data_IF_978948786460
#
_entry.id   IF_978948786460
#
_cell.length_a   1.000
_cell.length_b   1.000
_cell.length_c   1.000
_cell.angle_alpha   90.00
_cell.angle_beta   90.00
_cell.angle_gamma   90.00
#
_symmetry.space_group_name_H-M   'P 1'
#
loop_
_entity.id
_entity.type
_entity.pdbx_description
1 polymer ?
#
# COMPACT_ATOMS: atom_id res chain seq x y z
N UNK A 1 22.70 -17.22 6.25
CA UNK A 1 21.92 -16.34 7.11
C UNK A 1 21.19 -17.46 8.07
N UNK A 2 20.98 -17.13 9.18
CA UNK A 2 20.16 -17.96 9.99
C UNK A 2 19.06 -16.69 9.95
N UNK A 3 17.36 -17.42 9.12
CA UNK A 3 16.88 -16.41 8.82
C UNK A 3 16.04 -16.00 10.07
N UNK A 4 15.66 -17.17 11.41
CA UNK A 4 15.30 -15.99 12.39
C UNK A 4 15.79 -14.46 13.15
N UNK A 5 17.22 -14.42 12.71
CA UNK A 5 16.97 -12.76 12.88
C UNK A 5 16.72 -11.95 11.76
N UNK A 6 15.92 -12.41 10.70
CA UNK A 6 15.76 -11.51 9.93
C UNK A 6 14.12 -10.93 10.41
N UNK A 7 14.39 -9.19 10.41
CA UNK A 7 12.94 -9.13 10.90
C UNK A 7 11.92 -8.51 9.42
N UNK A 8 10.73 -9.43 9.85
CA UNK A 8 10.07 -9.08 8.73
C UNK A 8 9.19 -8.25 9.40
N UNK A 9 8.96 -6.54 8.99
CA UNK A 9 7.74 -5.64 8.89
C UNK A 9 6.66 -6.05 8.21
N UNK A 10 5.63 -6.22 8.80
CA UNK A 10 4.18 -6.06 8.32
C UNK A 10 2.53 -5.73 9.05
N UNK A 11 1.97 -5.41 8.14
CA UNK A 11 0.48 -5.20 9.02
C UNK A 11 0.40 -6.53 9.25
N UNK A 12 -0.68 -6.95 10.87
CA UNK A 12 -0.99 -7.88 11.37
C UNK A 12 -1.95 -8.79 10.50
N UNK A 13 -3.08 -7.69 9.78
CA UNK A 13 -3.94 -8.75 8.88
C UNK A 13 -3.50 -9.44 7.66
N UNK A 14 -2.00 -9.46 7.16
CA UNK A 14 -1.67 -9.48 6.13
C UNK A 14 -1.90 -10.77 5.68
N UNK A 15 -1.78 -11.82 6.65
CA UNK A 15 -1.94 -13.18 7.15
C UNK A 15 -3.21 -13.59 7.66
N UNK A 16 -4.21 -13.00 7.34
CA UNK A 16 -5.40 -13.47 7.12
C UNK A 16 -5.83 -14.04 6.34
N UNK A 17 -6.45 -15.43 6.76
CA UNK A 17 -7.17 -15.90 4.91
C UNK A 17 -8.23 -15.03 4.54
N UNK A 18 -7.83 -14.74 3.21
CA UNK A 18 -8.89 -13.83 1.57
C UNK A 18 -8.47 -14.75 0.72
N UNK A 19 -10.52 -14.85 0.38
CA UNK A 19 -10.95 -15.14 -0.60
C UNK A 19 -11.53 -14.41 -1.44
N UNK A 20 -11.47 -14.30 -2.92
CA UNK A 20 -12.02 -13.72 -3.64
C UNK A 20 -13.20 -14.92 -4.53
N UNK A 21 -14.12 -14.34 -4.40
CA UNK A 21 -15.34 -15.58 -4.31
C UNK A 21 -14.88 -17.23 -4.22
N UNK A 22 -14.09 -18.04 -4.94
CA UNK A 22 -13.77 -19.73 -3.83
C UNK A 22 -12.28 -19.06 -4.09
N UNK A 23 -11.65 -18.57 -4.57
CA UNK A 23 -9.82 -18.62 -4.86
C UNK A 23 -9.10 -18.24 -3.49
N UNK A 24 -8.91 -18.74 -2.86
CA UNK A 24 -7.87 -18.38 -1.78
C UNK A 24 -6.70 -17.28 -2.79
N UNK A 25 -7.01 -15.98 -1.74
CA UNK A 25 -5.56 -14.92 -2.62
C UNK A 25 -5.21 -14.03 -1.32
N UNK A 26 -5.09 -14.76 -0.17
CA UNK A 26 -4.41 -14.53 1.02
C UNK A 26 -2.63 -15.00 0.85
N UNK A 27 -2.33 -14.39 2.06
CA UNK A 27 -0.69 -14.85 1.96
C UNK A 27 -0.60 -16.72 1.65
N UNK A 28 0.54 -16.68 0.87
CA UNK A 28 0.85 -18.53 0.68
C UNK A 28 1.39 -18.88 2.23
N UNK A 29 1.63 -18.30 3.50
CA UNK A 29 2.41 -18.38 4.83
C UNK A 29 1.34 -17.90 6.19
N UNK A 30 1.29 -19.20 6.36
CA UNK A 30 0.24 -18.49 7.78
C UNK A 30 1.29 -17.71 8.48
N UNK A 31 0.93 -17.14 10.17
CA UNK A 31 1.31 -16.00 10.27
C UNK A 31 2.52 -17.46 11.43
N UNK A 32 1.93 -18.17 11.44
CA UNK A 32 2.48 -19.59 12.36
C UNK A 32 4.22 -19.59 11.68
N UNK A 33 3.77 -19.99 10.36
CA UNK A 33 5.30 -20.39 9.72
C UNK A 33 6.28 -19.19 9.47
N UNK A 34 5.45 -17.60 9.56
CA UNK A 34 6.08 -16.72 9.48
C UNK A 34 6.85 -16.48 10.96
N UNK A 35 6.02 -16.72 11.74
CA UNK A 35 6.95 -16.49 13.35
C UNK A 35 7.80 -17.67 13.76
N UNK A 36 7.96 -18.69 13.30
CA UNK A 36 9.09 -19.49 12.82
C UNK A 36 10.17 -19.49 12.37
N UNK A 37 10.14 -18.73 10.77
CA UNK A 37 11.36 -18.53 10.27
C UNK A 37 11.92 -17.11 9.90
N UNK A 38 11.10 -15.79 10.87
CA UNK A 38 11.23 -14.82 10.73
C UNK A 38 11.23 -14.08 12.46
N UNK A 39 11.59 -13.31 12.29
CA UNK A 39 11.82 -11.72 13.97
C UNK A 39 10.28 -11.19 13.17
N UNK A 40 9.00 -11.80 13.48
CA UNK A 40 8.03 -10.65 13.14
C UNK A 40 7.35 -9.76 14.13
N UNK A 41 7.22 -8.47 12.92
CA UNK A 41 7.16 -7.31 14.20
C UNK A 41 5.81 -6.78 13.53
N UNK A 42 4.61 -6.79 13.84
CA UNK A 42 3.45 -6.38 13.56
C UNK A 42 3.18 -4.79 13.56
N UNK A 43 2.88 -3.98 12.39
CA UNK A 43 2.86 -2.91 12.33
C UNK A 43 1.66 -2.41 11.79
N UNK A 44 0.98 -1.65 12.46
CA UNK A 44 0.01 -0.63 11.89
C UNK A 44 -0.02 0.60 12.10
N UNK A 45 0.91 1.29 12.25
CA UNK A 45 1.77 2.17 12.42
C UNK A 45 2.97 2.63 11.59
N UNK A 46 3.42 3.60 11.33
CA UNK A 46 4.30 4.17 10.61
C UNK A 46 5.78 3.08 11.32
N UNK A 47 6.82 2.67 10.50
CA UNK A 47 7.85 2.00 11.13
C UNK A 47 9.23 2.69 10.58
N UNK A 48 10.18 2.91 11.66
CA UNK A 48 11.46 3.14 10.55
C UNK A 48 12.03 1.91 9.84
N UNK A 49 12.46 1.61 9.13
CA UNK A 49 12.88 0.56 8.30
C UNK A 49 15.03 0.99 8.31
N UNK A 50 14.92 2.22 8.45
CA UNK A 50 16.60 2.70 7.93
C UNK A 50 16.10 4.44 9.01
N UNK A 51 17.47 4.97 8.82
CA UNK A 51 17.64 6.69 8.63
C UNK A 51 16.58 6.92 7.81
N UNK A 52 16.77 6.67 6.71
CA UNK A 52 15.89 7.41 5.44
C UNK A 52 14.64 6.25 4.86
N UNK A 53 14.63 5.76 5.36
CA UNK A 53 13.25 4.52 4.67
C UNK A 53 12.17 3.89 5.70
N UNK A 54 11.08 4.10 5.36
CA UNK A 54 10.06 3.77 6.75
C UNK A 54 8.91 3.13 5.68
N UNK A 55 8.06 2.66 6.65
CA UNK A 55 6.58 1.81 6.34
C UNK A 55 5.70 2.01 6.81
N UNK A 56 4.64 2.47 6.38
CA UNK A 56 3.66 3.42 6.59
C UNK A 56 2.77 2.93 7.67
N UNK A 57 2.81 1.60 7.69
CA UNK A 57 1.50 1.06 8.01
C UNK A 57 -0.19 1.18 7.55
N UNK A 58 -1.00 1.28 8.22
CA UNK A 58 -2.46 1.72 8.20
C UNK A 58 -2.30 3.08 7.32
N UNK A 59 -2.75 3.07 5.90
CA UNK A 59 -3.01 4.23 5.40
C UNK A 59 -4.66 4.60 5.98
N UNK A 60 -4.61 6.10 5.93
CA UNK A 60 -5.86 6.80 6.61
C UNK A 60 -7.00 7.26 4.89
N UNK A 61 -7.96 7.39 4.95
CA UNK A 61 -8.46 7.14 3.75
C UNK A 61 -8.87 9.01 4.43
N UNK A 62 -8.25 9.78 2.76
CA UNK A 62 -8.05 11.05 3.44
C UNK A 62 -8.81 12.09 2.33
N UNK A 63 -8.91 11.12 0.97
CA UNK A 63 -9.84 11.70 -0.28
C UNK A 63 -11.03 10.78 -0.17
N UNK A 64 -11.97 11.17 -0.55
CA UNK A 64 -13.55 11.18 -1.25
C UNK A 64 -13.17 10.47 -2.34
N UNK A 65 -12.86 10.70 -2.88
CA UNK A 65 -12.91 9.69 -4.28
C UNK A 65 -11.82 8.69 -4.75
N UNK A 66 -10.88 8.36 -3.32
CA UNK A 66 -10.27 7.15 -2.79
C UNK A 66 -10.99 5.70 -2.06
N UNK A 67 -12.32 6.12 -1.79
CA UNK A 67 -13.02 5.14 -0.89
C UNK A 67 -12.50 3.43 -1.43
N UNK A 68 -12.35 3.06 -0.25
CA UNK A 68 -11.72 1.41 -0.38
C UNK A 68 -13.14 0.82 -0.80
N UNK A 69 -13.26 0.10 -1.82
CA UNK A 69 -14.04 -1.40 -2.23
C UNK A 69 -13.19 -2.43 -1.66
N UNK A 70 -14.78 -3.60 -1.53
CA UNK A 70 -14.13 -4.52 -0.53
C UNK A 70 -13.75 -5.63 -2.22
N UNK A 71 -12.66 -6.09 -1.75
CA UNK A 71 -11.50 -7.05 -2.97
C UNK A 71 -11.97 -8.49 -2.70
N UNK A 72 -12.78 -8.78 -1.75
CA UNK A 72 -13.43 -10.15 -1.30
C UNK A 72 -13.68 -10.18 0.07
N UNK A 73 -13.43 -11.23 0.30
CA UNK A 73 -13.94 -11.35 1.98
C UNK A 73 -12.87 -11.93 3.10
N UNK A 74 -12.05 -11.38 4.09
CA UNK A 74 -11.31 -11.74 4.72
C UNK A 74 -11.85 -12.65 6.08
N UNK A 75 -11.27 -13.62 6.84
CA UNK A 75 -11.79 -14.32 7.86
C UNK A 75 -10.67 -13.58 9.38
N UNK A 76 -11.66 -12.98 9.92
CA UNK A 76 -11.10 -12.91 11.61
C UNK A 76 -11.77 -13.47 12.78
N UNK A 77 -11.16 -13.89 13.43
CA UNK A 77 -11.69 -14.65 14.71
C UNK A 77 -12.44 -15.84 14.27
N UNK A 78 -12.81 -15.80 13.35
CA UNK A 78 -13.13 -17.23 12.25
C UNK A 78 -14.89 -16.72 12.00
N UNK A 79 -14.98 -15.93 11.60
CA UNK A 79 -15.70 -14.52 11.14
C UNK A 79 -15.65 -14.12 9.99
N UNK A 80 -15.82 -14.47 8.37
CA UNK A 80 -16.18 -13.91 7.34
C UNK A 80 -16.82 -12.20 6.69
N UNK A 81 -15.87 -11.49 6.26
CA UNK A 81 -16.23 -10.24 6.32
C UNK A 81 -15.69 -9.75 4.71
N UNK A 82 -16.22 -8.66 4.32
CA UNK A 82 -15.97 -7.90 3.57
C UNK A 82 -14.17 -7.35 3.84
N UNK A 83 -13.58 -7.73 2.58
CA UNK A 83 -12.02 -7.44 2.85
C UNK A 83 -11.92 -5.59 1.92
N UNK A 84 -11.65 -5.02 2.98
CA UNK A 84 -11.39 -3.66 2.32
C UNK A 84 -9.86 -3.36 1.61
N UNK A 85 -9.02 -4.73 2.48
CA UNK A 85 -7.57 -4.13 2.56
C UNK A 85 -6.89 -3.35 3.58
N UNK A 86 -7.32 -3.49 4.80
CA UNK A 86 -7.11 -2.30 6.06
C UNK A 86 -5.48 -2.63 5.76
N UNK A 87 -4.74 -3.72 5.33
CA UNK A 87 -3.36 -3.96 5.53
C UNK A 87 -2.62 -3.88 4.27
N UNK A 88 -3.35 -3.10 3.48
CA UNK A 88 -2.38 -1.88 2.41
C UNK A 88 -1.78 -0.88 2.48
N UNK A 89 -0.48 -0.92 2.54
CA UNK A 89 0.24 0.20 3.09
C UNK A 89 1.67 0.13 1.74
N UNK A 90 2.56 1.14 2.31
CA UNK A 90 4.03 1.88 1.04
C UNK A 90 5.24 1.85 2.25
N UNK A 91 6.39 1.70 1.42
CA UNK A 91 7.61 2.17 1.76
C UNK A 91 7.68 3.42 1.38
N UNK A 92 8.26 4.65 2.00
CA UNK A 92 8.30 6.11 1.72
C UNK A 92 10.46 5.65 1.98
N UNK A 93 10.84 6.06 0.98
CA UNK A 93 12.12 6.26 1.11
C UNK A 93 12.64 8.11 0.83
N UNK A 94 13.23 8.87 1.81
CA UNK A 94 13.78 9.85 2.20
C UNK A 94 14.93 10.07 1.52
N UNK A 95 14.83 11.07 0.15
CA UNK A 95 16.07 11.37 -0.54
C UNK A 95 16.07 13.06 -0.55
N UNK A 96 17.28 13.30 -1.05
CA UNK A 96 17.81 14.91 -1.23
C UNK A 96 16.79 15.75 -2.51
N UNK A 97 15.84 15.00 -3.26
CA UNK A 97 15.07 15.26 -4.10
C UNK A 97 13.86 15.21 -3.30
N UNK A 98 13.69 14.96 -2.69
CA UNK A 98 12.19 14.57 -1.71
C UNK A 98 11.83 12.82 -1.46
N UNK A 99 10.51 12.97 -1.48
CA UNK A 99 10.06 11.61 -0.91
C UNK A 99 9.79 10.76 -2.32
N UNK A 100 10.90 9.28 -2.55
CA UNK A 100 10.34 8.45 -2.88
C UNK A 100 9.34 6.93 -2.40
N UNK A 101 8.22 6.94 -3.31
CA UNK A 101 7.17 6.20 -2.76
C UNK A 101 6.92 4.72 -3.62
N UNK A 102 7.03 3.57 -2.67
CA UNK A 102 6.79 2.38 -3.46
C UNK A 102 6.01 1.53 -2.81
N UNK A 103 5.32 1.33 -3.71
CA UNK A 103 3.49 1.09 -3.30
C UNK A 103 3.31 -0.69 -3.90
N UNK A 104 2.43 -1.25 -3.39
CA UNK A 104 1.91 -2.66 -4.07
C UNK A 104 0.66 -2.05 -4.98
N UNK A 105 -0.36 -2.95 -4.54
CA UNK A 105 -1.21 -2.31 -5.71
C UNK A 105 -2.38 -0.95 -5.36
N UNK A 106 -1.74 -0.21 -4.29
CA UNK A 106 -2.30 0.78 -3.74
C UNK A 106 -4.39 0.68 -3.58
N UNK A 107 -4.28 -0.13 -2.78
CA UNK A 107 -6.09 -0.74 -2.83
C UNK A 107 -6.66 0.67 -1.77
N UNK A 108 -5.86 1.30 -0.69
CA UNK A 108 -6.33 2.48 0.34
C UNK A 108 -5.96 3.86 -1.02
N UNK A 109 -5.61 3.52 -2.05
CA UNK A 109 -5.80 4.87 -2.96
C UNK A 109 -4.14 5.44 -2.81
N UNK A 110 -4.08 6.09 -4.14
CA UNK A 110 -2.21 6.79 -4.08
C UNK A 110 -2.14 7.63 -3.88
N UNK A 111 -3.33 8.39 -4.02
CA UNK A 111 -3.24 9.76 -3.25
C UNK A 111 -3.13 9.92 -1.89
N UNK A 112 -4.22 9.42 -1.27
CA UNK A 112 -4.26 8.56 0.09
C UNK A 112 -3.12 8.55 0.67
N UNK A 113 -2.23 7.24 0.21
CA UNK A 113 -0.85 7.15 0.12
C UNK A 113 0.48 7.94 0.31
N UNK A 114 -0.37 8.83 -0.47
CA UNK A 114 1.26 9.88 -1.24
C UNK A 114 0.99 10.91 0.30
N UNK A 115 -0.74 11.68 0.51
CA UNK A 115 -0.94 12.79 1.29
C UNK A 115 -0.45 11.78 2.51
N UNK A 116 -0.54 10.61 3.05
CA UNK A 116 0.44 10.30 4.38
C UNK A 116 1.39 10.51 4.42
N UNK A 117 2.36 10.00 3.63
CA UNK A 117 3.55 9.97 3.37
C UNK A 117 4.09 11.33 3.41
N UNK A 118 3.66 12.05 3.38
CA UNK A 118 4.26 13.65 3.10
C UNK A 118 3.88 13.61 4.65
N UNK A 119 2.51 14.02 4.91
CA UNK A 119 2.02 14.17 6.55
C UNK A 119 3.28 13.89 7.43
N UNK A 120 3.32 12.05 7.69
CA UNK A 120 4.08 11.50 8.40
C UNK A 120 5.76 11.82 8.41
N UNK A 121 6.16 11.80 6.92
CA UNK A 121 7.64 12.40 6.71
C UNK A 121 8.16 13.82 6.93
N UNK A 122 7.02 14.99 6.94
CA UNK A 122 7.16 16.47 7.78
C UNK A 122 7.81 16.79 6.19
N UNK A 123 7.01 16.06 5.04
CA UNK A 123 8.44 16.12 3.50
C UNK A 123 7.02 16.46 1.93
N UNK A 124 7.33 17.71 2.10
CA UNK A 124 6.12 18.13 0.88
C UNK A 124 6.43 17.56 -0.54
N UNK A 125 7.73 17.69 -0.91
CA UNK A 125 8.18 17.11 -2.22
C UNK A 125 8.29 15.80 -2.45
N UNK A 126 7.70 15.51 -3.34
CA UNK A 126 7.63 13.85 -3.82
C UNK A 126 8.51 13.82 -5.10
N UNK A 127 9.61 12.81 -4.74
CA UNK A 127 10.41 12.61 -5.98
C UNK A 127 10.00 12.07 -7.19
N UNK A 128 9.37 10.65 -6.74
CA UNK A 128 8.83 9.87 -7.37
C UNK A 128 7.72 8.49 -6.88
N UNK A 129 7.33 8.47 -7.66
CA UNK A 129 6.31 6.85 -6.68
C UNK A 129 6.33 5.88 -7.89
N UNK A 130 6.49 4.73 -7.29
CA UNK A 130 6.58 3.58 -8.27
C UNK A 130 5.78 2.37 -7.73
N UNK A 131 4.68 1.47 -8.20
CA UNK A 131 3.84 0.39 -8.27
C UNK A 131 2.51 0.66 -8.77
N UNK A 132 1.81 -0.17 -8.23
CA UNK A 132 0.24 -0.35 -8.64
C UNK A 132 -0.83 1.08 -8.14
N UNK A 133 -1.70 1.66 -8.79
CA UNK A 133 -2.34 2.73 -8.19
C UNK A 133 -4.30 2.01 -8.81
N UNK A 134 -4.46 0.50 -8.83
CA UNK A 134 -5.61 0.10 -8.95
C UNK A 134 -6.61 0.75 -9.27
N UNK A 135 -5.85 1.38 -10.98
CA UNK A 135 -6.87 2.31 -11.76
C UNK A 135 -6.97 1.78 -13.27
N UNK A 136 -8.53 1.01 -13.26
CA UNK A 136 -8.57 0.15 -14.35
C UNK A 136 -9.55 0.97 -15.09
N UNK A 137 -10.59 1.63 -14.72
CA UNK A 137 -11.32 2.47 -15.95
C UNK A 137 -11.38 3.84 -15.87
N UNK A 138 -11.84 4.35 -16.97
CA UNK A 138 -11.88 6.04 -17.28
C UNK A 138 -13.08 6.76 -16.50
N UNK A 139 -12.71 6.52 -15.18
CA UNK A 139 -14.04 7.21 -14.20
C UNK A 139 -13.63 8.74 -13.69
N UNK A 140 -14.53 8.93 -12.65
CA UNK A 140 -14.02 9.70 -11.62
C UNK A 140 -12.85 10.19 -10.57
N UNK A 141 -12.92 9.02 -10.38
CA UNK A 141 -11.41 8.38 -9.77
C UNK A 141 -9.86 8.70 -10.14
N UNK A 142 -10.30 7.74 -12.08
CA UNK A 142 -9.03 8.04 -12.68
C UNK A 142 -8.69 9.92 -12.92
N UNK A 143 -9.74 10.64 -13.41
CA UNK A 143 -9.93 11.96 -13.62
C UNK A 143 -9.29 12.66 -12.62
N UNK A 144 -9.38 12.38 -10.98
CA UNK A 144 -9.25 12.88 -10.03
C UNK A 144 -7.68 12.98 -9.44
N UNK A 145 -7.59 11.39 -9.27
CA UNK A 145 -6.01 10.88 -10.20
C UNK A 145 -5.13 11.66 -10.33
N UNK A 146 -5.59 11.89 -11.55
CA UNK A 146 -4.65 12.61 -12.53
C UNK A 146 -4.53 14.15 -12.33
N UNK A 147 -5.15 14.77 -11.75
CA UNK A 147 -5.55 16.27 -11.48
C UNK A 147 -4.17 16.32 -10.17
N UNK A 148 -4.94 15.25 -8.79
CA UNK A 148 -4.04 15.45 -8.03
C UNK A 148 -2.40 15.16 -8.02
N UNK A 149 -1.78 14.30 -9.03
CA UNK A 149 -0.76 14.14 -9.42
C UNK A 149 -0.09 15.25 -10.30
N UNK A 150 -1.16 15.84 -11.43
CA UNK A 150 -0.34 17.12 -12.25
C UNK A 150 0.34 18.12 -10.96
N UNK A 151 -1.12 18.40 -10.11
CA UNK A 151 -0.86 19.42 -8.93
C UNK A 151 0.62 18.93 -8.00
N UNK A 152 0.50 17.73 -7.80
CA UNK A 152 1.96 17.45 -7.22
C UNK A 152 3.22 17.18 -7.85
N UNK A 153 3.37 17.23 -9.20
CA UNK A 153 4.42 16.82 -10.01
C UNK A 153 5.72 16.53 -9.78
N UNK A 154 5.33 14.93 -9.48
CA UNK A 154 6.70 14.24 -8.96
C UNK A 154 7.38 14.05 -10.52
N UNK A 155 8.90 14.17 -10.01
CA UNK A 155 9.71 13.79 -11.12
C UNK A 155 10.05 12.82 -11.81
N UNK A 156 9.30 11.38 -11.27
CA UNK A 156 9.24 10.27 -11.50
C UNK A 156 8.35 9.89 -11.06
N UNK A 157 7.43 9.17 -12.52
CA UNK A 157 5.91 8.25 -12.05
C UNK A 157 5.95 6.94 -12.78
N UNK A 158 5.95 6.19 -12.30
CA UNK A 158 5.70 4.77 -12.76
C UNK A 158 4.58 4.22 -11.88
N UNK A 159 3.45 3.93 -12.98
CA UNK A 159 2.12 3.06 -12.79
C UNK A 159 2.42 1.71 -13.38
N UNK A 160 2.78 0.76 -12.61
CA UNK A 160 2.80 -0.62 -12.42
C UNK A 160 2.24 -1.52 -12.89
N UNK A 161 1.65 -2.44 -12.35
CA UNK A 161 0.97 -3.43 -12.03
C UNK A 161 -0.65 -2.72 -11.37
N UNK A 162 -1.89 -3.38 -11.63
CA UNK A 162 -3.48 -2.79 -11.37
C UNK A 162 -3.52 -1.45 -12.30
N UNK A 163 -3.00 -1.22 -13.49
CA UNK A 163 -3.00 -0.10 -14.02
C UNK A 163 -3.39 -0.57 -15.11
N UNK A 164 -4.70 -0.19 -16.13
CA UNK A 164 -5.12 -0.66 -17.60
C UNK A 164 -4.41 0.27 -18.30
N UNK A 165 -4.54 -0.12 -19.35
CA UNK A 165 -3.89 0.62 -20.32
C UNK A 165 -4.35 1.78 -21.28
N UNK A 166 -5.45 1.91 -20.69
CA UNK A 166 -6.50 3.15 -20.72
C UNK A 166 -6.07 4.10 -20.04
N UNK A 167 -6.03 3.72 -18.08
CA UNK A 167 -5.75 4.89 -17.37
C UNK A 167 -4.32 5.49 -17.74
N UNK A 168 -3.18 4.76 -18.23
CA UNK A 168 -2.13 4.96 -18.23
C UNK A 168 -2.21 5.92 -19.96
N UNK A 169 -2.60 6.22 -20.80
CA UNK A 169 -2.76 6.76 -21.79
C UNK A 169 -3.60 8.16 -21.40
N UNK A 170 -4.10 8.53 -20.63
CA UNK A 170 -4.51 10.01 -19.69
C UNK A 170 -3.79 10.36 -19.28
#
# INVERSE_FOLDING_TARGET
YDLPDIRLIAHPLCFQPKYYENEYIGSPYSLEEITENFRFEPAESPVFLSENCLFLGRIPDLHDFEKRSPIGTATTNGQKTEDLCPDDSALVCRTDKGLFIVTGCSHSGICNITDYARSVCREQRVAGIIGGFHLFDTDTRLARTIEYLKALSPDILYPCHCVSLKAKAE
#
